data_IF_249505751895
#
_entry.id   IF_249505751895
#
_cell.length_a   1.000
_cell.length_b   1.000
_cell.length_c   1.000
_cell.angle_alpha   90.00
_cell.angle_beta   90.00
_cell.angle_gamma   90.00
#
_symmetry.space_group_name_H-M   'P 1'
#
loop_
_entity.id
_entity.type
_entity.pdbx_description
1 polymer ?
#
# COMPACT_ATOMS: atom_id res chain seq x y z
N UNK A 1 -14.93 -44.71 -54.13
CA UNK A 1 -15.30 -43.33 -53.48
C UNK A 1 -14.95 -43.46 -51.92
N UNK A 2 -13.66 -42.94 -51.29
CA UNK A 2 -12.97 -43.26 -50.66
C UNK A 2 -11.88 -41.91 -50.09
N UNK A 3 -12.62 -40.85 -49.81
CA UNK A 3 -11.55 -39.33 -50.09
C UNK A 3 -12.09 -38.33 -48.94
N UNK A 4 -13.64 -37.93 -48.50
CA UNK A 4 -14.25 -36.96 -48.12
C UNK A 4 -13.96 -37.19 -46.21
N UNK A 5 -14.19 -37.85 -45.71
CA UNK A 5 -14.02 -38.40 -44.23
C UNK A 5 -13.21 -38.52 -43.56
N UNK A 6 -12.09 -39.00 -44.14
CA UNK A 6 -10.66 -39.34 -44.05
C UNK A 6 -9.26 -37.90 -43.72
N UNK A 7 -9.67 -36.47 -44.37
CA UNK A 7 -9.52 -35.57 -44.22
C UNK A 7 -9.81 -34.40 -43.32
N UNK A 8 -10.93 -34.63 -42.51
CA UNK A 8 -11.59 -33.87 -41.41
C UNK A 8 -11.48 -34.52 -40.70
N UNK A 9 -10.80 -35.96 -40.35
CA UNK A 9 -10.87 -36.88 -39.24
C UNK A 9 -9.05 -36.50 -38.96
N UNK A 10 -8.48 -36.20 -39.61
CA UNK A 10 -6.70 -35.73 -39.62
C UNK A 10 -6.46 -34.48 -39.16
N UNK A 11 -7.55 -33.57 -40.00
CA UNK A 11 -7.30 -31.76 -39.11
C UNK A 11 -7.59 -31.94 -38.12
N UNK A 12 -8.85 -32.48 -37.69
CA UNK A 12 -9.39 -32.36 -36.36
C UNK A 12 -8.67 -33.15 -35.38
N UNK A 13 -7.60 -34.55 -35.28
CA UNK A 13 -6.78 -34.87 -34.48
C UNK A 13 -5.59 -33.70 -34.39
N UNK A 14 -4.96 -33.07 -35.84
CA UNK A 14 -4.24 -31.90 -35.91
C UNK A 14 -4.21 -30.81 -34.72
N UNK A 15 -5.71 -30.60 -34.88
CA UNK A 15 -6.22 -29.73 -33.99
C UNK A 15 -6.04 -29.86 -32.74
N UNK A 16 -6.67 -31.07 -32.15
CA UNK A 16 -6.51 -31.18 -30.97
C UNK A 16 -4.93 -31.29 -30.05
N UNK A 17 -4.40 -32.33 -31.43
CA UNK A 17 -2.96 -32.68 -30.84
C UNK A 17 -2.03 -30.85 -30.23
N UNK A 18 -2.52 -30.03 -31.02
CA UNK A 18 -2.02 -28.45 -30.82
C UNK A 18 -2.53 -28.27 -29.59
N UNK A 19 -3.65 -28.28 -29.20
CA UNK A 19 -4.17 -27.60 -28.25
C UNK A 19 -3.77 -28.20 -27.32
N UNK A 20 -3.76 -29.74 -27.27
CA UNK A 20 -2.88 -30.30 -25.90
C UNK A 20 -1.62 -29.49 -25.72
N UNK A 21 -1.07 -29.79 -26.89
CA UNK A 21 0.50 -29.30 -26.65
C UNK A 21 0.67 -27.83 -25.67
N UNK A 22 -0.22 -26.89 -26.14
CA UNK A 22 -0.49 -25.34 -25.89
C UNK A 22 -1.25 -25.23 -24.16
N UNK A 23 -1.98 -26.32 -23.96
CA UNK A 23 -2.07 -26.62 -22.91
C UNK A 23 -0.76 -27.42 -21.70
N UNK A 24 -0.24 -27.92 -22.05
CA UNK A 24 0.87 -28.62 -21.24
C UNK A 24 1.91 -27.61 -21.16
N UNK A 25 2.02 -27.06 -21.92
CA UNK A 25 2.93 -25.61 -22.02
C UNK A 25 3.03 -24.56 -21.22
N UNK A 26 1.57 -24.30 -20.90
CA UNK A 26 1.31 -23.50 -19.96
C UNK A 26 1.40 -23.93 -18.43
N UNK A 27 0.91 -24.94 -18.51
CA UNK A 27 1.12 -25.61 -17.51
C UNK A 27 1.97 -25.65 -16.93
N UNK A 28 3.22 -26.31 -17.39
CA UNK A 28 4.52 -26.25 -17.03
C UNK A 28 4.96 -24.47 -16.41
N UNK A 29 4.37 -23.57 -17.74
CA UNK A 29 5.38 -21.98 -16.99
C UNK A 29 3.94 -22.09 -15.30
N UNK A 30 2.59 -22.47 -15.44
CA UNK A 30 2.22 -22.22 -13.91
C UNK A 30 3.00 -23.26 -12.97
N UNK A 31 3.14 -24.30 -13.19
CA UNK A 31 4.57 -25.10 -12.22
C UNK A 31 5.36 -24.02 -12.43
N UNK A 32 6.16 -23.60 -12.83
CA UNK A 32 7.15 -22.78 -12.54
C UNK A 32 6.99 -21.86 -11.94
N UNK A 33 6.03 -20.89 -11.72
CA UNK A 33 5.29 -19.34 -11.42
C UNK A 33 5.20 -19.83 -10.11
N UNK A 34 4.49 -20.96 -10.03
CA UNK A 34 4.19 -21.70 -8.49
C UNK A 34 5.53 -22.05 -7.63
N UNK A 35 6.89 -22.33 -8.22
CA UNK A 35 7.79 -22.62 -7.60
C UNK A 35 8.31 -20.89 -7.24
N UNK A 36 8.31 -20.02 -7.84
CA UNK A 36 8.72 -18.58 -7.19
C UNK A 36 7.86 -18.14 -6.86
N UNK A 37 6.66 -18.10 -6.60
CA UNK A 37 5.78 -17.77 -5.42
C UNK A 37 5.85 -17.92 -4.26
N UNK A 38 6.61 -20.25 -4.07
CA UNK A 38 6.90 -20.22 -3.10
C UNK A 38 8.20 -19.86 -2.99
N UNK A 39 9.40 -20.09 -3.70
CA UNK A 39 10.49 -18.59 -3.45
C UNK A 39 10.41 -17.43 -2.49
N UNK A 40 9.56 -16.73 -2.83
CA UNK A 40 9.23 -15.39 -2.22
C UNK A 40 8.44 -15.53 -1.13
N UNK A 41 7.68 -16.21 -1.01
CA UNK A 41 6.79 -16.46 -0.03
C UNK A 41 7.84 -16.73 1.43
N UNK A 42 8.78 -17.51 1.24
CA UNK A 42 10.01 -17.81 2.00
C UNK A 42 10.21 -16.88 2.81
N UNK A 43 10.49 -15.69 2.05
CA UNK A 43 11.06 -14.42 2.54
C UNK A 43 10.14 -13.21 2.86
N UNK A 44 8.97 -13.71 3.02
CA UNK A 44 7.18 -12.87 3.27
C UNK A 44 7.54 -13.50 5.06
N UNK A 45 7.83 -14.16 5.98
CA UNK A 45 7.99 -14.02 6.91
C UNK A 45 8.78 -13.01 7.39
N UNK A 46 9.76 -13.17 6.83
CA UNK A 46 10.80 -12.26 7.48
C UNK A 46 10.52 -11.06 7.19
N UNK A 47 10.49 -10.63 6.35
CA UNK A 47 9.79 -9.21 5.96
C UNK A 47 8.78 -9.02 6.91
N UNK A 48 7.69 -9.97 7.31
CA UNK A 48 6.87 -8.93 8.23
C UNK A 48 7.30 -9.23 9.69
N UNK A 49 8.04 -10.20 9.93
CA UNK A 49 8.68 -10.15 11.33
C UNK A 49 9.45 -9.19 11.87
N UNK A 50 10.19 -8.80 10.90
CA UNK A 50 11.39 -7.55 11.10
C UNK A 50 10.83 -6.00 10.97
N UNK A 51 11.28 -5.19 12.10
CA UNK A 51 11.49 -3.72 12.03
C UNK A 51 11.69 -3.04 10.51
N UNK A 52 11.81 -3.91 9.72
CA UNK A 52 12.08 -3.09 7.97
C UNK A 52 10.65 -2.23 7.71
N UNK A 53 11.75 -1.04 7.20
CA UNK A 53 10.27 0.26 6.83
C UNK A 53 9.75 -0.07 5.75
N UNK A 54 8.46 0.33 5.52
CA UNK A 54 7.71 0.05 4.87
C UNK A 54 8.10 -0.21 2.81
N UNK A 55 9.00 0.19 2.91
CA UNK A 55 9.51 0.13 1.66
C UNK A 55 10.01 -1.34 1.76
N UNK A 56 10.54 -2.02 2.18
CA UNK A 56 10.57 -3.42 1.84
C UNK A 56 9.64 -4.07 1.84
N UNK A 57 8.26 -3.94 3.08
CA UNK A 57 6.95 -4.77 3.71
C UNK A 57 7.00 -4.61 1.73
N UNK A 58 6.65 -3.46 1.49
CA UNK A 58 5.52 -2.72 -0.26
C UNK A 58 6.59 -3.63 -1.23
N UNK A 59 7.98 -3.75 -1.00
CA UNK A 59 8.52 -4.43 -2.61
C UNK A 59 7.92 -5.88 -2.29
N UNK A 60 8.27 -6.43 -1.38
CA UNK A 60 7.78 -7.68 -0.82
C UNK A 60 6.09 -7.82 -1.06
N UNK A 61 5.42 -7.25 -1.26
CA UNK A 61 3.60 -6.96 -1.34
C UNK A 61 3.56 -6.84 -2.92
N UNK A 62 4.34 -5.89 -3.66
CA UNK A 62 4.41 -5.58 -5.60
C UNK A 62 4.98 -7.25 -5.35
N UNK A 63 5.85 -7.53 -5.41
CA UNK A 63 6.66 -8.44 -5.74
C UNK A 63 5.83 -10.54 -5.91
N UNK A 64 5.53 -10.32 -4.81
CA UNK A 64 4.10 -11.23 -4.28
C UNK A 64 3.05 -11.22 -5.19
N UNK A 65 2.32 -10.01 -5.46
CA UNK A 65 0.92 -9.85 -5.50
C UNK A 65 1.46 -9.91 -7.48
N UNK A 66 1.97 -9.26 -7.65
CA UNK A 66 2.49 -9.78 -9.62
C UNK A 66 2.58 -10.88 -9.86
N UNK A 67 3.27 -11.63 -8.79
CA UNK A 67 3.34 -13.39 -9.78
C UNK A 67 1.95 -13.77 -9.09
N UNK A 68 1.75 -13.02 -7.99
CA UNK A 68 -0.11 -13.96 -7.75
C UNK A 68 -1.46 -13.66 -9.41
N UNK A 69 -0.89 -12.47 -9.87
CA UNK A 69 -2.36 -11.96 -10.49
C UNK A 69 -1.61 -12.97 -11.86
N UNK A 70 -0.12 -12.70 -11.95
CA UNK A 70 0.51 -14.06 -13.17
C UNK A 70 -0.10 -15.29 -13.16
N UNK A 71 -0.87 -15.91 -11.85
CA UNK A 71 -0.61 -17.15 -11.67
C UNK A 71 -2.36 -17.27 -12.03
N UNK A 72 -3.32 -16.28 -11.44
CA UNK A 72 -4.19 -16.20 -12.06
C UNK A 72 -4.36 -16.18 -13.84
N UNK A 73 -3.67 -15.41 -14.22
CA UNK A 73 -3.89 -14.97 -15.61
C UNK A 73 -3.55 -16.47 -16.68
N UNK A 74 -2.54 -17.59 -16.05
CA UNK A 74 -2.00 -18.17 -16.40
C UNK A 74 -3.19 -19.60 -16.29
N UNK A 75 -4.34 -19.29 -15.11
CA UNK A 75 -5.06 -20.33 -14.70
C UNK A 75 -5.99 -19.97 -15.74
N UNK A 76 -6.82 -18.80 -16.08
CA UNK A 76 -7.45 -18.42 -16.93
C UNK A 76 -7.03 -18.74 -18.48
N UNK A 77 -5.78 -18.68 -18.93
CA UNK A 77 -5.44 -19.29 -20.08
C UNK A 77 -5.50 -20.54 -20.39
N UNK A 78 -5.48 -21.61 -19.22
CA UNK A 78 -5.18 -22.56 -19.26
C UNK A 78 -7.27 -23.34 -19.70
N UNK A 79 -8.17 -22.41 -18.53
CA UNK A 79 -9.38 -22.82 -18.79
C UNK A 79 -9.73 -22.62 -19.71
N UNK A 80 -9.67 -21.29 -20.73
CA UNK A 80 -10.19 -21.04 -22.17
C UNK A 80 -9.42 -22.39 -23.15
N UNK A 81 -8.25 -22.85 -22.63
CA UNK A 81 -7.91 -23.62 -23.75
C UNK A 81 -7.85 -25.39 -23.63
N UNK A 82 -8.82 -25.63 -22.72
CA UNK A 82 -9.61 -26.93 -21.91
C UNK A 82 -10.53 -26.19 -22.57
N UNK A 83 -11.49 -25.48 -22.61
CA UNK A 83 -12.75 -24.85 -23.33
C UNK A 83 -12.61 -25.38 -24.66
N UNK A 84 -12.11 -24.45 -24.90
CA UNK A 84 -11.81 -24.70 -26.78
C UNK A 84 -11.07 -26.36 -27.46
N UNK A 85 -10.41 -26.98 -26.39
CA UNK A 85 -10.46 -28.60 -26.66
C UNK A 85 -11.92 -29.65 -26.18
N UNK A 86 -12.73 -28.84 -25.96
CA UNK A 86 -14.06 -29.65 -25.88
C UNK A 86 -14.01 -30.47 -24.57
N UNK A 87 -13.27 -30.39 -23.68
CA UNK A 87 -13.16 -30.67 -22.38
C UNK A 87 -14.41 -30.51 -21.92
N UNK A 88 -15.10 -31.26 -20.51
CA UNK A 88 -15.97 -30.84 -19.78
C UNK A 88 -16.19 -30.14 -18.71
N UNK A 89 -17.05 -29.20 -18.74
CA UNK A 89 -17.17 -28.00 -17.64
C UNK A 89 -17.13 -28.17 -16.23
N UNK A 90 -17.34 -29.78 -16.14
CA UNK A 90 -17.37 -30.16 -14.64
C UNK A 90 -15.71 -30.56 -14.05
N UNK A 91 -14.46 -30.70 -15.69
CA UNK A 91 -13.29 -31.14 -15.26
C UNK A 91 -12.90 -29.65 -15.63
N UNK A 92 -12.76 -29.04 -16.13
CA UNK A 92 -12.44 -27.81 -15.89
C UNK A 92 -12.87 -27.02 -14.50
N UNK A 93 -14.19 -27.02 -13.92
CA UNK A 93 -14.15 -26.45 -12.62
C UNK A 93 -12.90 -27.19 -11.40
N UNK A 94 -12.96 -28.48 -12.14
CA UNK A 94 -12.65 -28.88 -10.76
C UNK A 94 -10.76 -28.77 -11.06
N UNK A 95 -10.56 -28.71 -12.20
CA UNK A 95 -9.21 -28.46 -12.11
C UNK A 95 -8.39 -26.93 -12.07
N UNK A 96 -10.01 -25.83 -11.92
CA UNK A 96 -9.82 -24.91 -11.70
C UNK A 96 -9.38 -24.49 -10.17
N UNK A 97 -10.70 -25.43 -9.16
CA UNK A 97 -10.40 -25.68 -7.91
C UNK A 97 -9.22 -25.94 -7.38
N UNK A 98 -8.47 -26.78 -8.06
CA UNK A 98 -7.32 -27.21 -7.41
C UNK A 98 -6.23 -26.39 -7.84
N UNK A 99 -6.42 -25.84 -8.75
CA UNK A 99 -5.34 -24.84 -8.48
C UNK A 99 -5.25 -23.75 -7.95
N UNK A 100 -6.68 -23.10 -8.19
CA UNK A 100 -6.96 -21.82 -6.67
C UNK A 100 -6.82 -22.26 -5.85
N UNK A 101 -6.93 -23.18 -5.02
CA UNK A 101 -6.22 -24.30 -3.53
C UNK A 101 -4.75 -24.15 -3.30
N UNK A 102 -4.01 -23.93 -4.40
CA UNK A 102 -2.26 -24.03 -5.00
C UNK A 102 -1.75 -22.32 -4.58
N UNK A 103 -2.62 -21.55 -5.35
CA UNK A 103 -2.03 -20.21 -4.71
C UNK A 103 -2.82 -19.53 -3.86
N UNK A 104 -3.93 -20.24 -3.08
CA UNK A 104 -4.12 -19.72 -1.67
C UNK A 104 -3.13 -19.38 -0.61
N UNK A 105 -2.16 -20.22 -0.15
CA UNK A 105 -1.27 -19.83 0.36
C UNK A 105 -0.41 -18.97 0.53
N UNK A 106 -0.48 -18.15 -0.51
CA UNK A 106 0.14 -17.07 -1.08
C UNK A 106 -1.13 -15.67 -1.26
N UNK A 107 -1.91 -15.65 -1.33
CA UNK A 107 -3.16 -14.92 -1.10
C UNK A 107 -2.94 -13.99 0.17
N UNK A 108 -3.44 -15.11 1.22
CA UNK A 108 -2.62 -14.75 2.17
C UNK A 108 -1.72 -14.15 2.91
N UNK A 109 -0.48 -14.54 2.32
CA UNK A 109 0.36 -13.91 2.61
C UNK A 109 0.37 -12.36 2.04
N UNK A 110 -0.33 -12.58 0.47
CA UNK A 110 -0.41 -10.64 0.31
C UNK A 110 -1.42 -10.11 1.11
N UNK A 111 -2.00 -10.25 1.66
CA UNK A 111 -3.41 -9.52 2.45
C UNK A 111 -2.57 -9.19 3.60
N UNK A 112 -1.57 -10.51 4.36
CA UNK A 112 -0.97 -9.66 5.85
C UNK A 112 0.31 -8.91 5.44
N UNK A 113 0.74 -8.55 4.38
CA UNK A 113 1.29 -8.13 3.60
C UNK A 113 0.47 -6.23 3.67
N UNK A 114 -0.25 -6.36 2.56
CA UNK A 114 -1.44 -5.33 2.47
C UNK A 114 -1.98 -4.98 4.09
N UNK A 115 -2.54 -5.42 5.25
CA UNK A 115 -2.87 -5.27 6.21
C UNK A 115 -1.29 -4.45 7.19
N UNK A 116 -0.32 -4.75 6.59
CA UNK A 116 0.85 -4.32 7.60
C UNK A 116 0.79 -2.84 7.02
N UNK A 117 0.90 -2.78 5.56
CA UNK A 117 1.34 -1.33 4.88
C UNK A 117 0.02 -0.50 5.66
N UNK A 118 -1.36 -0.72 5.76
CA UNK A 118 -2.30 -0.06 6.50
C UNK A 118 -1.75 0.89 7.64
N UNK A 119 -1.24 -0.72 8.85
CA UNK A 119 -0.83 -0.20 9.90
C UNK A 119 0.28 0.81 9.67
N UNK A 120 1.25 0.35 9.10
CA UNK A 120 1.97 1.59 8.97
C UNK A 120 1.93 2.87 8.49
N UNK A 121 0.69 3.33 7.61
CA UNK A 121 0.35 4.23 7.13
C UNK A 121 -0.39 5.35 8.38
N UNK A 122 -1.51 4.05 8.72
CA UNK A 122 -2.21 4.79 9.84
C UNK A 122 -1.13 5.52 11.09
N UNK A 123 -0.17 4.72 11.60
CA UNK A 123 0.99 5.15 12.55
C UNK A 123 1.44 6.65 12.02
N UNK A 124 1.88 6.63 10.67
CA UNK A 124 2.45 7.79 10.21
C UNK A 124 0.95 9.04 10.36
N UNK A 125 0.14 8.96 9.66
CA UNK A 125 -1.01 9.86 10.07
C UNK A 125 -1.15 10.14 11.07
N UNK A 126 -1.60 9.13 11.92
CA UNK A 126 -1.15 9.91 13.72
C UNK A 126 0.06 10.53 13.79
N UNK A 127 1.26 10.57 13.70
CA UNK A 127 2.21 11.28 13.88
C UNK A 127 2.31 12.43 13.16
N UNK A 128 1.68 12.39 12.12
CA UNK A 128 1.98 13.94 11.52
C UNK A 128 0.78 15.02 12.06
N UNK A 129 -0.37 13.91 12.45
CA UNK A 129 -1.50 15.00 13.22
C UNK A 129 -0.89 15.26 14.40
N UNK A 130 -0.22 14.58 15.29
CA UNK A 130 0.26 14.59 16.34
C UNK A 130 1.49 15.88 16.29
N UNK A 131 2.47 15.76 15.24
CA UNK A 131 3.54 17.11 15.42
C UNK A 131 2.55 17.91 15.02
N UNK A 132 1.70 18.53 14.00
CA UNK A 132 0.92 19.20 13.59
C UNK A 132 0.34 19.89 14.52
N UNK A 133 -0.59 19.27 15.75
CA UNK A 133 -1.13 19.52 16.57
C UNK A 133 -0.16 20.49 17.73
N UNK A 134 1.27 19.50 17.94
CA UNK A 134 2.52 19.97 19.02
C UNK A 134 2.36 21.39 18.49
N UNK A 135 2.67 21.76 17.05
CA UNK A 135 3.00 22.67 16.76
C UNK A 135 2.19 24.27 16.35
N UNK A 136 1.14 23.13 16.62
CA UNK A 136 -0.32 24.55 16.55
C UNK A 136 -0.25 24.68 17.81
N UNK A 137 0.00 24.19 18.95
CA UNK A 137 0.22 24.43 20.37
C UNK A 137 1.35 25.09 20.93
N UNK A 138 2.33 25.13 20.22
CA UNK A 138 3.59 26.23 20.41
C UNK A 138 3.87 27.23 20.08
N UNK A 139 3.07 27.46 18.61
CA UNK A 139 2.67 28.24 18.02
C UNK A 139 1.54 29.47 18.70
N UNK A 140 0.88 28.84 19.47
CA UNK A 140 -0.59 29.39 20.68
C UNK A 140 0.24 29.62 21.69
N UNK A 141 1.04 29.39 22.10
CA UNK A 141 1.48 29.46 23.35
C UNK A 141 2.77 30.88 23.44
N UNK A 142 3.70 30.93 22.59
CA UNK A 142 4.28 31.97 21.94
C UNK A 142 3.29 33.49 21.11
N UNK A 143 2.19 33.01 20.73
CA UNK A 143 1.71 34.27 20.46
C UNK A 143 1.07 34.88 21.60
N UNK A 144 0.41 34.35 22.96
CA UNK A 144 0.70 34.56 24.56
C UNK A 144 1.37 34.91 25.34
N UNK A 145 2.68 34.40 25.36
CA UNK A 145 3.79 35.46 25.46
C UNK A 145 4.21 36.71 24.90
N UNK A 146 4.23 37.04 23.82
CA UNK A 146 4.77 38.06 22.46
C UNK A 146 2.84 38.96 23.11
N UNK A 147 1.61 38.52 23.11
CA UNK A 147 0.71 39.52 24.01
C UNK A 147 0.99 39.97 25.33
N UNK A 148 1.44 38.90 26.00
CA UNK A 148 1.25 39.55 27.69
C UNK A 148 2.69 40.49 27.62
N UNK A 149 3.84 40.38 27.13
CA UNK A 149 4.85 41.37 26.52
C UNK A 149 4.34 42.60 26.25
N UNK A 150 3.77 42.32 24.89
CA UNK A 150 3.08 43.67 24.70
C UNK A 150 2.10 44.63 25.91
N UNK A 151 1.40 43.78 26.25
CA UNK A 151 0.69 44.56 27.31
C UNK A 151 1.68 44.87 28.73
N UNK A 152 2.50 44.66 29.38
CA UNK A 152 3.56 44.77 30.27
C UNK A 152 4.20 46.28 29.66
N UNK A 153 4.72 45.86 28.38
CA UNK A 153 5.47 46.92 27.41
C UNK A 153 4.92 48.24 27.82
N UNK A 154 3.41 47.78 27.44
CA UNK A 154 2.29 49.10 27.40
C UNK A 154 2.26 49.81 28.69
N UNK A 155 1.86 49.06 29.68
CA UNK A 155 1.84 49.73 31.54
C UNK A 155 3.00 49.74 31.60
N UNK A 156 4.08 49.89 31.47
CA UNK A 156 5.76 50.11 31.59
C UNK A 156 6.05 51.77 31.06
N UNK A 157 4.87 52.04 29.86
CA UNK A 157 4.91 53.22 28.99
C UNK A 157 3.97 54.23 29.66
N UNK A 158 3.15 53.86 30.08
CA UNK A 158 2.13 54.47 30.89
C UNK A 158 2.59 54.88 32.40
N UNK A 159 3.11 54.19 32.87
CA UNK A 159 3.73 54.66 34.30
C UNK A 159 5.11 55.37 34.13
N UNK A 160 5.87 55.25 33.06
CA UNK A 160 6.73 56.22 32.88
C UNK A 160 6.45 57.70 32.58
N UNK A 161 5.20 57.52 31.51
CA UNK A 161 4.65 59.18 31.43
C UNK A 161 3.90 59.52 32.64
N UNK A 162 3.13 59.16 33.66
CA UNK A 162 2.30 59.50 34.60
C UNK A 162 3.66 60.09 35.86
N UNK A 163 5.24 59.15 35.73
CA UNK A 163 5.90 59.84 36.61
C UNK A 163 6.75 60.66 36.33
N UNK A 164 7.03 61.03 34.49
CA UNK A 164 7.73 62.45 34.14
C UNK A 164 6.37 63.31 34.18
N UNK A 165 5.18 63.26 34.13
CA UNK A 165 3.92 64.28 34.63
C UNK A 165 4.07 64.40 36.01
N UNK A 166 4.33 64.27 36.80
CA UNK A 166 4.30 63.90 37.97
C UNK A 166 5.56 65.02 38.38
N UNK A 167 6.58 64.66 38.06
CA UNK A 167 8.04 65.31 37.86
C UNK A 167 8.09 66.90 37.41
N UNK A 168 7.40 66.48 36.40
CA UNK A 168 7.46 68.19 36.16
C UNK A 168 6.04 69.41 36.62
N UNK A 169 5.45 68.29 37.35
CA UNK A 169 4.39 69.49 38.41
C UNK A 169 5.15 70.15 38.98
N UNK A 170 5.85 69.15 39.78
CA UNK A 170 7.12 69.32 41.13
C UNK A 170 7.68 70.21 40.66
N UNK A 171 8.32 70.26 39.64
CA UNK A 171 9.43 71.07 39.01
C UNK A 171 8.77 72.79 39.05
N UNK A 172 7.64 72.46 38.24
CA UNK A 172 6.85 73.89 38.18
C UNK A 172 6.21 74.60 39.64
N UNK A 173 5.82 73.75 40.58
CA UNK A 173 5.67 73.98 42.02
C UNK A 173 6.72 74.39 42.94
N UNK A 174 7.96 73.87 42.72
CA UNK A 174 8.92 75.07 43.25
C UNK A 174 9.40 76.15 42.74
N UNK A 175 9.37 76.00 41.07
CA UNK A 175 9.84 77.56 40.74
C UNK A 175 8.98 78.44 41.11
N UNK A 176 7.39 78.03 41.54
CA UNK A 176 6.67 79.23 41.71
C UNK A 176 6.99 79.50 43.60
N UNK A 177 7.38 78.92 44.48
CA UNK A 177 7.75 79.23 45.36
C UNK A 177 9.08 79.73 45.40
#
# INVERSE_FOLDING_TARGET
MLTRQSRNDVEAQGEQTIAQNDIESTEANFKSLLRKLAYFNRSTADVLESEYGSDKINRQYTLLKTKLDEAYDLIQTIQGLKLDSDESDEAIDQWTQERKLQVQPYENAVEKLDERLKHDESIRKEKARNDKLNEESIIRDWMRQEEQEAENNKRIREEKFALQLEETKLEIAEKKR
#
